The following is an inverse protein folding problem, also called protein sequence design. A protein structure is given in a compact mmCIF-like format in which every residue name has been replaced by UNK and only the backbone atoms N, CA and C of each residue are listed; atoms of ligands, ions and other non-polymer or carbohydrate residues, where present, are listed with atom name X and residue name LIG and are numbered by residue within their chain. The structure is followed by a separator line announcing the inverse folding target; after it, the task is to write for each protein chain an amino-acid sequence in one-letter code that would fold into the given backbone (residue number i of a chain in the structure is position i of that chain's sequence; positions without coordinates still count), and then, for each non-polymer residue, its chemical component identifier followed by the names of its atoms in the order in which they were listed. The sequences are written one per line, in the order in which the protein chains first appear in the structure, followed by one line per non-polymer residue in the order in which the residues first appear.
data_IF_965607910524
#
_entry.id   IF_965607910524
#
_cell.length_a   1.000
_cell.length_b   1.000
_cell.length_c   1.000
_cell.angle_alpha   90.00
_cell.angle_beta   90.00
_cell.angle_gamma   90.00
#
_symmetry.space_group_name_H-M   'P 1'
#
loop_
_entity.id
_entity.type
_entity.pdbx_description
1 polymer ?
2 non-polymer ?
3 non-polymer ?
4 water ?
#
# COMPACT_ATOMS: atom_id res chain seq x y z
N UNK A 49 20.08 -18.08 -14.28
CA UNK A 49 19.55 -19.37 -13.76
C UNK A 49 18.03 -19.33 -13.81
N UNK A 50 17.35 -20.31 -13.20
CA UNK A 50 15.91 -20.46 -13.34
C UNK A 50 15.17 -20.82 -12.05
N UNK A 51 13.86 -20.63 -12.08
CA UNK A 51 12.97 -21.03 -11.00
C UNK A 51 11.86 -21.85 -11.61
N UNK A 52 11.64 -23.04 -11.06
CA UNK A 52 10.51 -23.86 -11.47
C UNK A 52 9.38 -23.63 -10.48
N UNK A 53 8.20 -23.28 -11.00
CA UNK A 53 7.02 -23.07 -10.16
C UNK A 53 5.84 -23.85 -10.76
N UNK A 54 5.41 -24.90 -10.08
CA UNK A 54 4.35 -25.78 -10.60
C UNK A 54 4.70 -26.32 -11.98
N UNK A 55 5.92 -26.82 -12.13
CA UNK A 55 6.39 -27.35 -13.41
C UNK A 55 6.35 -26.32 -14.52
N UNK A 56 6.91 -25.15 -14.26
CA UNK A 56 7.05 -24.12 -15.27
C UNK A 56 8.35 -23.37 -15.02
N UNK A 57 9.22 -23.37 -16.03
CA UNK A 57 10.53 -22.74 -15.89
C UNK A 57 10.40 -21.25 -16.18
N UNK A 58 10.89 -20.43 -15.26
CA UNK A 58 10.96 -18.99 -15.42
C UNK A 58 12.42 -18.60 -15.34
N UNK A 59 12.86 -17.66 -16.18
CA UNK A 59 14.25 -17.21 -16.17
C UNK A 59 14.37 -15.83 -15.54
N UNK A 60 15.40 -15.63 -14.72
CA UNK A 60 15.55 -14.43 -13.89
C UNK A 60 16.27 -13.31 -14.64
N UNK A 61 15.54 -12.26 -15.00
CA UNK A 61 16.16 -11.06 -15.57
C UNK A 61 16.99 -10.33 -14.52
N UNK A 62 16.39 -10.07 -13.37
CA UNK A 62 17.09 -9.43 -12.26
C UNK A 62 16.29 -9.54 -10.97
N UNK A 63 16.95 -9.21 -9.86
CA UNK A 63 16.28 -9.12 -8.58
C UNK A 63 15.81 -7.68 -8.39
N UNK A 64 14.55 -7.53 -7.99
CA UNK A 64 13.98 -6.22 -7.68
C UNK A 64 14.23 -5.96 -6.20
N UNK A 65 14.82 -4.80 -5.90
CA UNK A 65 15.28 -4.48 -4.54
C UNK A 65 16.37 -5.45 -4.11
N UNK A 66 16.40 -5.78 -2.82
CA UNK A 66 17.26 -6.88 -2.32
C UNK A 66 16.91 -7.23 -0.87
N UNK A 67 15.99 -8.18 -0.70
CA UNK A 67 15.53 -8.57 0.63
C UNK A 67 16.38 -9.67 1.26
N UNK A 68 16.08 -9.98 2.52
CA UNK A 68 16.78 -11.03 3.26
C UNK A 68 15.82 -12.12 3.66
N UNK A 69 16.02 -13.31 3.09
CA UNK A 69 15.11 -14.47 3.27
C UNK A 69 13.80 -14.34 2.46
N UNK A 70 13.49 -13.11 2.02
CA UNK A 70 12.46 -12.88 1.02
C UNK A 70 13.08 -12.12 -0.15
N UNK A 71 12.78 -12.53 -1.38
CA UNK A 71 13.37 -11.92 -2.57
C UNK A 71 12.37 -11.86 -3.71
N UNK A 72 12.30 -10.72 -4.40
CA UNK A 72 11.46 -10.59 -5.58
C UNK A 72 12.34 -10.59 -6.84
N UNK A 73 11.92 -11.35 -7.84
CA UNK A 73 12.66 -11.48 -9.09
C UNK A 73 11.80 -11.11 -10.26
N UNK A 74 12.33 -10.27 -11.13
CA UNK A 74 11.75 -10.02 -12.44
C UNK A 74 12.09 -11.25 -13.29
N UNK A 75 11.08 -11.91 -13.85
CA UNK A 75 11.28 -13.15 -14.61
C UNK A 75 10.47 -13.24 -15.90
N UNK A 76 10.89 -14.15 -16.79
CA UNK A 76 10.22 -14.43 -18.05
C UNK A 76 9.87 -15.91 -18.13
N UNK A 77 8.66 -16.22 -18.60
CA UNK A 77 8.26 -17.60 -18.85
C UNK A 77 8.79 -18.06 -20.22
N UNK A 78 8.45 -19.28 -20.62
CA UNK A 78 8.90 -19.84 -21.91
C UNK A 78 8.58 -18.93 -23.10
N UNK A 79 7.39 -18.30 -23.07
CA UNK A 79 6.92 -17.45 -24.17
C UNK A 79 7.36 -16.00 -24.03
N UNK A 80 8.35 -15.74 -23.18
CA UNK A 80 8.89 -14.40 -22.93
C UNK A 80 7.86 -13.40 -22.37
N UNK A 81 6.90 -13.91 -21.61
CA UNK A 81 5.97 -13.06 -20.87
C UNK A 81 6.58 -12.71 -19.52
N UNK A 82 6.46 -11.45 -19.11
CA UNK A 82 7.12 -10.95 -17.91
C UNK A 82 6.24 -11.17 -16.66
N UNK A 83 6.88 -11.61 -15.58
CA UNK A 83 6.23 -11.79 -14.28
C UNK A 83 7.16 -11.34 -13.15
N UNK A 84 6.63 -11.27 -11.94
CA UNK A 84 7.43 -11.04 -10.73
C UNK A 84 7.29 -12.26 -9.83
N UNK A 85 8.40 -12.85 -9.40
CA UNK A 85 8.37 -14.01 -8.51
C UNK A 85 8.90 -13.69 -7.13
N UNK A 86 8.03 -13.76 -6.13
CA UNK A 86 8.40 -13.60 -4.75
C UNK A 86 8.87 -14.95 -4.22
N UNK A 87 10.09 -14.99 -3.70
CA UNK A 87 10.63 -16.17 -3.03
C UNK A 87 10.70 -15.91 -1.54
N UNK A 88 10.20 -16.87 -0.75
CA UNK A 88 10.29 -16.78 0.71
C UNK A 88 10.91 -18.07 1.26
N UNK A 89 11.95 -17.93 2.06
CA UNK A 89 12.54 -19.07 2.78
C UNK A 89 11.81 -19.25 4.11
N UNK A 90 11.35 -20.48 4.36
CA UNK A 90 10.53 -20.77 5.55
C UNK A 90 11.29 -21.50 6.67
N UNK A 91 12.58 -21.81 6.48
CA UNK A 91 13.32 -22.63 7.44
C UNK A 91 13.47 -22.02 8.85
N UNK A 92 13.35 -20.70 8.97
CA UNK A 92 13.40 -20.04 10.28
C UNK A 92 12.01 -19.52 10.74
N UNK A 93 10.96 -19.91 10.03
CA UNK A 93 9.61 -19.40 10.30
C UNK A 93 8.87 -20.24 11.33
N UNK A 94 8.43 -19.59 12.41
CA UNK A 94 7.59 -20.26 13.40
C UNK A 94 6.17 -20.48 12.86
N UNK A 95 5.32 -21.15 13.65
CA UNK A 95 3.97 -21.49 13.20
C UNK A 95 3.08 -20.27 13.03
N UNK A 96 3.18 -19.31 13.95
CA UNK A 96 2.40 -18.08 13.84
C UNK A 96 2.75 -17.31 12.57
N UNK A 97 4.03 -17.27 12.24
CA UNK A 97 4.50 -16.65 11.00
C UNK A 97 3.97 -17.39 9.79
N UNK A 98 4.14 -18.70 9.78
CA UNK A 98 3.63 -19.55 8.70
C UNK A 98 2.13 -19.32 8.52
N UNK A 99 1.40 -19.32 9.63
CA UNK A 99 -0.04 -19.11 9.63
C UNK A 99 -0.44 -17.79 8.96
N UNK A 100 0.28 -16.71 9.27
CA UNK A 100 -0.01 -15.38 8.69
C UNK A 100 0.40 -15.28 7.22
N UNK A 101 1.46 -16.00 6.84
CA UNK A 101 1.90 -16.07 5.45
C UNK A 101 0.85 -16.76 4.60
N UNK A 102 0.30 -17.85 5.13
CA UNK A 102 -0.78 -18.58 4.45
C UNK A 102 -2.05 -17.77 4.37
N UNK A 103 -2.32 -17.03 5.43
CA UNK A 103 -3.50 -16.21 5.50
C UNK A 103 -3.46 -15.11 4.43
N UNK A 104 -2.31 -14.47 4.27
CA UNK A 104 -2.18 -13.43 3.25
C UNK A 104 -2.24 -14.02 1.83
N UNK A 105 -1.68 -15.21 1.64
CA UNK A 105 -1.76 -15.90 0.36
C UNK A 105 -3.22 -16.25 0.06
N UNK A 106 -3.96 -16.66 1.10
CA UNK A 106 -5.38 -17.00 0.97
C UNK A 106 -6.21 -15.82 0.49
N UNK A 107 -6.08 -14.69 1.20
CA UNK A 107 -6.85 -13.48 0.87
C UNK A 107 -6.45 -12.88 -0.48
N UNK A 108 -5.16 -12.84 -0.77
CA UNK A 108 -4.69 -12.33 -2.07
C UNK A 108 -5.28 -13.14 -3.21
N UNK A 109 -5.18 -14.46 -3.07
CA UNK A 109 -5.77 -15.38 -4.04
C UNK A 109 -7.28 -15.16 -4.21
N UNK A 110 -7.96 -14.91 -3.11
CA UNK A 110 -9.42 -14.77 -3.06
C UNK A 110 -9.92 -13.43 -3.61
N UNK A 111 -9.31 -12.33 -3.17
CA UNK A 111 -9.79 -10.99 -3.53
C UNK A 111 -9.43 -10.57 -4.96
N UNK A 112 -8.54 -11.34 -5.60
CA UNK A 112 -8.15 -11.09 -7.00
C UNK A 112 -9.32 -10.82 -7.94
N UNK A 113 -10.29 -11.74 -7.93
CA UNK A 113 -11.40 -11.67 -8.90
C UNK A 113 -12.42 -10.56 -8.61
N UNK A 114 -12.22 -9.79 -7.54
CA UNK A 114 -13.13 -8.70 -7.18
C UNK A 114 -12.65 -7.34 -7.69
N UNK A 115 -11.34 -7.13 -7.73
CA UNK A 115 -10.78 -5.86 -8.22
C UNK A 115 -9.48 -6.11 -8.98
N UNK A 116 -9.29 -5.39 -10.09
CA UNK A 116 -8.01 -5.40 -10.79
C UNK A 116 -7.06 -4.34 -10.23
N UNK A 117 -7.44 -3.72 -9.11
CA UNK A 117 -6.56 -2.84 -8.34
C UNK A 117 -5.85 -3.60 -7.22
N UNK A 118 -6.06 -4.92 -7.18
CA UNK A 118 -5.24 -5.81 -6.38
C UNK A 118 -4.29 -6.50 -7.33
N UNK A 119 -3.03 -6.64 -6.91
CA UNK A 119 -1.99 -7.29 -7.72
C UNK A 119 -2.42 -8.71 -8.05
N UNK A 120 -2.23 -9.11 -9.30
CA UNK A 120 -2.66 -10.42 -9.77
C UNK A 120 -1.66 -11.49 -9.34
N UNK A 121 -2.16 -12.51 -8.64
CA UNK A 121 -1.39 -13.69 -8.25
C UNK A 121 -1.76 -14.85 -9.17
N UNK A 122 -0.90 -15.16 -10.12
CA UNK A 122 -1.20 -16.15 -11.16
C UNK A 122 -1.12 -17.58 -10.66
N UNK A 123 -0.18 -17.84 -9.76
CA UNK A 123 0.10 -19.19 -9.31
C UNK A 123 1.09 -19.09 -8.16
N UNK A 124 1.14 -20.13 -7.34
CA UNK A 124 2.17 -20.23 -6.33
C UNK A 124 2.54 -21.67 -6.05
N UNK A 125 3.73 -21.86 -5.50
CA UNK A 125 4.20 -23.16 -5.04
C UNK A 125 4.65 -22.99 -3.59
N UNK A 126 4.15 -23.85 -2.72
CA UNK A 126 4.36 -23.71 -1.29
C UNK A 126 4.68 -25.08 -0.68
N UNK A 127 5.86 -25.19 -0.06
CA UNK A 127 6.26 -26.40 0.67
C UNK A 127 6.64 -26.00 2.09
N UNK A 128 7.31 -26.89 2.83
CA UNK A 128 7.76 -26.57 4.18
C UNK A 128 9.04 -25.76 4.21
N UNK A 129 9.80 -25.83 3.12
CA UNK A 129 11.09 -25.16 3.01
C UNK A 129 10.98 -23.76 2.39
N UNK A 130 10.03 -23.57 1.47
CA UNK A 130 9.95 -22.32 0.70
C UNK A 130 8.55 -21.98 0.16
N UNK A 131 8.42 -20.75 -0.33
CA UNK A 131 7.28 -20.32 -1.13
C UNK A 131 7.76 -19.62 -2.41
N UNK A 132 7.11 -19.92 -3.53
CA UNK A 132 7.26 -19.13 -4.76
C UNK A 132 5.90 -18.58 -5.12
N UNK A 133 5.84 -17.29 -5.44
CA UNK A 133 4.59 -16.69 -5.88
C UNK A 133 4.80 -16.05 -7.23
N UNK A 134 4.08 -16.54 -8.25
CA UNK A 134 4.15 -15.96 -9.57
C UNK A 134 3.12 -14.85 -9.65
N UNK A 135 3.59 -13.64 -9.95
CA UNK A 135 2.73 -12.46 -9.90
C UNK A 135 2.86 -11.56 -11.14
N UNK A 136 1.83 -10.75 -11.33
CA UNK A 136 1.82 -9.66 -12.27
C UNK A 136 2.99 -8.74 -11.97
N UNK A 137 3.67 -8.29 -13.02
CA UNK A 137 4.89 -7.52 -12.88
C UNK A 137 4.63 -6.03 -13.05
N UNK A 138 4.97 -5.24 -12.03
CA UNK A 138 4.77 -3.79 -12.07
C UNK A 138 6.00 -3.01 -12.45
N UNK A 139 5.81 -1.77 -12.88
CA UNK A 139 6.93 -0.90 -13.29
C UNK A 139 7.78 -0.46 -12.09
N UNK A 140 7.13 0.18 -11.13
CA UNK A 140 7.81 0.83 -10.01
C UNK A 140 6.82 1.03 -8.88
N UNK A 141 7.27 0.98 -7.63
CA UNK A 141 6.39 1.26 -6.49
C UNK A 141 6.16 2.77 -6.35
N UNK A 142 5.03 3.15 -5.79
CA UNK A 142 4.64 4.56 -5.70
C UNK A 142 5.67 5.41 -4.95
N UNK A 143 6.28 4.84 -3.91
CA UNK A 143 7.24 5.58 -3.10
C UNK A 143 8.49 5.94 -3.89
N UNK A 144 9.03 4.98 -4.62
CA UNK A 144 10.20 5.22 -5.46
C UNK A 144 9.92 6.26 -6.54
N UNK A 145 8.71 6.25 -7.08
CA UNK A 145 8.31 7.18 -8.14
C UNK A 145 8.11 8.60 -7.61
N UNK A 146 7.55 8.72 -6.41
CA UNK A 146 7.38 10.02 -5.76
C UNK A 146 8.73 10.65 -5.38
N UNK A 147 9.62 9.85 -4.80
CA UNK A 147 10.95 10.31 -4.40
C UNK A 147 11.74 11.01 -5.51
N UNK A 148 11.59 10.55 -6.75
CA UNK A 148 12.23 11.18 -7.92
C UNK A 148 11.19 11.91 -8.77
N UNK A 149 10.61 12.96 -8.18
CA UNK A 149 9.61 13.80 -8.85
C UNK A 149 9.30 15.02 -7.98
N UNK A 150 9.47 16.23 -8.53
CA UNK A 150 9.17 17.44 -7.77
C UNK A 150 7.66 17.72 -7.76
N UNK A 151 7.01 17.55 -8.90
CA UNK A 151 5.56 17.75 -9.02
C UNK A 151 4.88 16.57 -9.70
N UNK A 152 3.56 16.63 -9.76
CA UNK A 152 2.76 15.54 -10.32
C UNK A 152 1.59 16.12 -11.13
N UNK A 153 1.28 15.48 -12.25
CA UNK A 153 0.12 15.87 -13.05
C UNK A 153 -1.16 15.77 -12.22
N UNK A 154 -1.85 16.91 -12.01
CA UNK A 154 -3.09 16.92 -11.21
C UNK A 154 -4.08 15.83 -11.61
N UNK A 155 -4.17 15.57 -12.91
CA UNK A 155 -5.04 14.50 -13.43
C UNK A 155 -4.56 13.13 -12.96
N UNK A 156 -3.26 12.92 -13.01
CA UNK A 156 -2.68 11.65 -12.59
C UNK A 156 -2.85 11.39 -11.09
N UNK A 157 -2.66 12.43 -10.29
CA UNK A 157 -2.87 12.36 -8.85
C UNK A 157 -4.28 11.85 -8.54
N UNK A 158 -5.27 12.47 -9.18
CA UNK A 158 -6.67 12.08 -9.03
C UNK A 158 -6.91 10.64 -9.44
N UNK A 159 -6.33 10.23 -10.56
CA UNK A 159 -6.49 8.89 -11.07
C UNK A 159 -5.90 7.86 -10.12
N UNK A 160 -4.71 8.15 -9.59
CA UNK A 160 -4.08 7.28 -8.60
C UNK A 160 -4.91 7.18 -7.32
N UNK A 161 -5.45 8.31 -6.88
CA UNK A 161 -6.30 8.33 -5.70
C UNK A 161 -7.52 7.41 -5.87
N UNK A 162 -8.11 7.40 -7.06
CA UNK A 162 -9.24 6.49 -7.36
C UNK A 162 -8.82 5.03 -7.17
N UNK A 163 -7.69 4.66 -7.78
CA UNK A 163 -7.15 3.31 -7.64
C UNK A 163 -6.98 2.90 -6.19
N UNK A 164 -6.37 3.78 -5.40
CA UNK A 164 -6.09 3.48 -4.00
C UNK A 164 -7.36 3.20 -3.23
N UNK A 165 -8.36 4.06 -3.43
CA UNK A 165 -9.67 3.89 -2.78
C UNK A 165 -10.33 2.57 -3.19
N UNK A 166 -10.30 2.26 -4.48
CA UNK A 166 -10.89 1.02 -5.00
C UNK A 166 -10.24 -0.20 -4.35
N UNK A 167 -8.91 -0.18 -4.24
CA UNK A 167 -8.15 -1.28 -3.66
C UNK A 167 -8.43 -1.43 -2.16
N UNK A 168 -8.37 -0.33 -1.42
CA UNK A 168 -8.58 -0.35 0.02
C UNK A 168 -10.04 -0.65 0.36
N UNK A 169 -10.95 -0.07 -0.42
CA UNK A 169 -12.38 -0.40 -0.33
C UNK A 169 -12.60 -1.91 -0.43
N UNK A 170 -11.96 -2.54 -1.41
CA UNK A 170 -12.14 -3.96 -1.67
C UNK A 170 -11.76 -4.83 -0.45
N UNK A 171 -10.61 -4.54 0.16
CA UNK A 171 -10.15 -5.34 1.29
C UNK A 171 -11.05 -5.12 2.53
N UNK A 172 -11.55 -3.89 2.68
CA UNK A 172 -12.51 -3.58 3.74
C UNK A 172 -13.78 -4.40 3.59
N UNK A 173 -14.24 -4.57 2.35
CA UNK A 173 -15.44 -5.36 2.07
C UNK A 173 -15.32 -6.83 2.47
N UNK A 174 -14.10 -7.32 2.67
CA UNK A 174 -13.90 -8.68 3.17
C UNK A 174 -13.29 -8.71 4.57
N UNK A 175 -13.49 -7.63 5.32
CA UNK A 175 -13.12 -7.57 6.74
C UNK A 175 -11.67 -7.24 7.06
N UNK A 176 -10.86 -6.92 6.06
CA UNK A 176 -9.43 -6.67 6.27
C UNK A 176 -9.17 -5.17 6.44
N UNK A 177 -8.58 -4.79 7.58
CA UNK A 177 -8.04 -3.44 7.75
C UNK A 177 -6.52 -3.54 7.64
N UNK A 178 -5.92 -2.77 6.73
CA UNK A 178 -4.49 -2.87 6.46
C UNK A 178 -3.66 -2.40 7.64
N UNK A 179 -3.98 -1.20 8.13
CA UNK A 179 -3.39 -0.65 9.36
C UNK A 179 -1.93 -0.21 9.27
N UNK A 180 -1.32 -0.31 8.09
CA UNK A 180 0.09 0.08 7.93
C UNK A 180 0.37 0.58 6.51
N UNK A 181 -0.57 1.35 5.97
CA UNK A 181 -0.50 1.80 4.58
C UNK A 181 0.54 2.89 4.41
N UNK A 182 1.30 2.77 3.34
CA UNK A 182 2.29 3.75 2.95
C UNK A 182 2.52 3.56 1.46
N UNK A 183 3.06 4.59 0.77
CA UNK A 183 3.20 4.53 -0.68
C UNK A 183 3.90 3.26 -1.21
N UNK A 184 4.84 2.70 -0.45
CA UNK A 184 5.52 1.45 -0.87
C UNK A 184 4.55 0.27 -1.08
N UNK A 185 3.39 0.30 -0.42
CA UNK A 185 2.38 -0.74 -0.56
C UNK A 185 1.63 -0.72 -1.90
N UNK A 186 1.93 0.26 -2.75
CA UNK A 186 1.30 0.38 -4.06
C UNK A 186 2.33 0.34 -5.18
N UNK A 187 1.91 -0.24 -6.31
CA UNK A 187 2.78 -0.53 -7.44
C UNK A 187 2.13 0.01 -8.71
N UNK A 188 2.92 0.68 -9.54
CA UNK A 188 2.40 1.21 -10.80
C UNK A 188 2.45 0.09 -11.83
N UNK A 189 1.31 -0.21 -12.44
CA UNK A 189 1.19 -1.24 -13.47
C UNK A 189 0.34 -0.68 -14.63
N UNK A 190 1.01 -0.23 -15.68
CA UNK A 190 0.35 0.37 -16.85
C UNK A 190 -0.48 1.59 -16.43
N UNK A 191 0.15 2.52 -15.71
CA UNK A 191 -0.53 3.72 -15.24
C UNK A 191 -1.72 3.45 -14.32
N UNK A 192 -1.61 2.40 -13.51
CA UNK A 192 -2.58 2.10 -12.46
C UNK A 192 -1.84 1.78 -11.19
N UNK A 193 -2.35 2.26 -10.06
CA UNK A 193 -1.85 1.81 -8.77
C UNK A 193 -2.56 0.51 -8.41
N UNK A 194 -1.77 -0.48 -7.98
CA UNK A 194 -2.31 -1.73 -7.44
C UNK A 194 -1.73 -2.03 -6.05
N UNK A 195 -2.61 -2.40 -5.12
CA UNK A 195 -2.20 -2.75 -3.76
C UNK A 195 -1.52 -4.11 -3.79
N UNK A 196 -0.26 -4.17 -3.36
CA UNK A 196 0.51 -5.42 -3.43
C UNK A 196 0.56 -6.22 -2.13
N UNK A 197 0.09 -5.65 -1.02
CA UNK A 197 -0.06 -6.43 0.22
C UNK A 197 -1.16 -5.91 1.15
N UNK A 198 -1.61 -6.76 2.06
CA UNK A 198 -2.73 -6.45 2.96
C UNK A 198 -2.30 -6.30 4.41
N UNK A 199 -0.99 -6.31 4.65
CA UNK A 199 -0.44 -6.09 5.99
C UNK A 199 -0.71 -7.21 6.98
N UNK A 200 -1.03 -8.39 6.48
CA UNK A 200 -1.30 -9.54 7.34
C UNK A 200 0.02 -10.22 7.73
N UNK A 201 0.99 -10.26 6.81
CA UNK A 201 2.32 -10.81 7.11
C UNK A 201 2.96 -10.17 8.36
N UNK A 202 3.57 -11.04 9.17
CA UNK A 202 3.80 -10.82 10.60
C UNK A 202 5.23 -10.29 10.89
N UNK A 203 5.92 -10.86 11.89
CA UNK A 203 7.37 -10.76 12.00
C UNK A 203 8.01 -11.42 10.78
N UNK A 204 8.23 -10.63 9.72
CA UNK A 204 8.77 -11.15 8.45
C UNK A 204 10.24 -11.62 8.55
N UNK A 217 14.82 0.34 8.87
CA UNK A 217 14.41 1.74 9.00
C UNK A 217 12.93 1.91 8.64
N UNK A 218 12.09 2.03 9.67
CA UNK A 218 10.64 2.14 9.47
C UNK A 218 10.23 3.53 9.02
N UNK A 219 9.00 3.91 9.36
CA UNK A 219 8.50 5.30 9.24
C UNK A 219 7.18 5.39 9.98
N UNK A 220 6.93 6.52 10.63
CA UNK A 220 5.68 6.72 11.38
C UNK A 220 4.89 7.94 10.89
N UNK A 221 5.26 8.44 9.71
CA UNK A 221 4.58 9.60 9.12
C UNK A 221 3.14 9.33 8.69
N UNK A 222 2.78 8.06 8.54
CA UNK A 222 1.47 7.68 8.03
C UNK A 222 0.56 7.11 9.11
N UNK A 223 1.04 7.10 10.35
CA UNK A 223 0.35 6.46 11.45
C UNK A 223 -0.83 7.32 11.93
N UNK A 224 -2.01 6.70 12.10
CA UNK A 224 -3.17 7.41 12.62
C UNK A 224 -3.09 7.65 14.14
N UNK A 225 -3.69 8.75 14.63
CA UNK A 225 -3.69 9.11 16.05
C UNK A 225 -4.25 8.04 17.00
N UNK A 226 -5.30 7.35 16.58
CA UNK A 226 -5.96 6.36 17.45
C UNK A 226 -5.08 5.15 17.75
N UNK A 227 -4.11 4.85 16.88
CA UNK A 227 -3.16 3.77 17.12
C UNK A 227 -2.16 4.16 18.22
N UNK A 228 -1.88 5.46 18.30
CA UNK A 228 -0.92 6.02 19.25
C UNK A 228 -1.57 6.25 20.61
N UNK A 229 -2.75 6.85 20.60
CA UNK A 229 -3.54 7.06 21.83
C UNK A 229 -3.84 5.73 22.51
N UNK A 230 -4.03 4.69 21.71
CA UNK A 230 -4.27 3.34 22.18
C UNK A 230 -2.95 2.64 22.53
N UNK A 231 -2.35 3.03 23.65
CA UNK A 231 -1.12 2.40 24.14
C UNK A 231 -1.10 2.37 25.67
N UNK A 244 -8.54 1.13 16.27
CA UNK A 244 -8.13 0.78 14.92
C UNK A 244 -9.29 0.10 14.17
N UNK A 245 -9.74 0.76 13.10
CA UNK A 245 -10.90 0.32 12.33
C UNK A 245 -10.63 0.72 10.88
N UNK A 246 -11.60 0.51 9.97
CA UNK A 246 -11.41 0.99 8.60
C UNK A 246 -10.99 2.46 8.47
N UNK A 247 -11.39 3.30 9.43
CA UNK A 247 -11.02 4.71 9.42
C UNK A 247 -9.51 4.92 9.52
N UNK A 248 -8.82 4.01 10.20
CA UNK A 248 -7.35 4.07 10.32
C UNK A 248 -6.66 4.12 8.96
N UNK A 249 -7.16 3.30 8.03
CA UNK A 249 -6.66 3.29 6.66
C UNK A 249 -6.94 4.61 5.93
N UNK A 250 -8.06 5.25 6.25
CA UNK A 250 -8.40 6.54 5.64
C UNK A 250 -7.35 7.61 5.98
N UNK A 251 -6.94 7.65 7.24
CA UNK A 251 -5.89 8.59 7.68
C UNK A 251 -4.62 8.42 6.86
N UNK A 252 -4.16 7.19 6.73
CA UNK A 252 -2.92 6.88 6.01
C UNK A 252 -3.02 7.23 4.53
N UNK A 253 -4.12 6.80 3.89
CA UNK A 253 -4.43 7.23 2.52
C UNK A 253 -4.41 8.76 2.43
N UNK A 254 -5.01 9.42 3.43
CA UNK A 254 -4.95 10.87 3.57
C UNK A 254 -3.55 11.45 3.61
N UNK A 255 -2.64 10.80 4.33
CA UNK A 255 -1.22 11.21 4.35
C UNK A 255 -0.52 10.97 3.01
N UNK A 256 -0.90 9.90 2.30
CA UNK A 256 -0.33 9.61 0.99
C UNK A 256 -0.77 10.65 -0.03
N UNK A 257 -2.02 11.11 0.07
CA UNK A 257 -2.54 12.10 -0.86
C UNK A 257 -1.96 13.46 -0.52
N UNK A 258 -2.03 13.83 0.75
CA UNK A 258 -1.37 15.04 1.25
C UNK A 258 0.05 15.17 0.69
N UNK A 259 0.79 14.07 0.72
CA UNK A 259 2.17 14.01 0.21
C UNK A 259 2.21 14.30 -1.29
N UNK A 260 1.30 13.69 -2.06
CA UNK A 260 1.24 13.91 -3.50
C UNK A 260 0.75 15.32 -3.85
N UNK A 261 0.01 15.93 -2.93
CA UNK A 261 -0.45 17.30 -3.11
C UNK A 261 0.65 18.29 -2.75
N UNK A 262 1.13 18.24 -1.51
CA UNK A 262 2.06 19.24 -0.98
C UNK A 262 3.55 18.84 -0.95
N UNK A 263 3.90 17.67 -1.48
CA UNK A 263 5.30 17.22 -1.53
C UNK A 263 5.94 16.80 -0.21
N UNK A 264 5.14 16.66 0.83
CA UNK A 264 5.63 16.26 2.15
C UNK A 264 4.46 15.75 2.97
N UNK A 265 4.70 14.78 3.86
CA UNK A 265 3.65 14.28 4.73
C UNK A 265 3.37 15.33 5.81
N UNK A 266 2.18 15.29 6.45
CA UNK A 266 1.77 16.36 7.37
C UNK A 266 2.81 16.72 8.43
N UNK A 267 3.34 15.72 9.12
CA UNK A 267 4.27 15.94 10.23
C UNK A 267 5.72 15.60 9.85
N UNK A 268 6.05 15.75 8.57
CA UNK A 268 7.38 15.40 8.08
C UNK A 268 8.46 16.32 8.68
N UNK A 269 8.10 17.56 8.99
CA UNK A 269 9.07 18.54 9.48
C UNK A 269 9.61 18.22 10.89
N UNK A 270 8.85 17.44 11.66
CA UNK A 270 9.24 17.11 13.03
C UNK A 270 10.21 15.92 13.04
N UNK A 271 11.51 16.18 13.02
CA UNK A 271 12.51 15.10 12.99
C UNK A 271 12.57 14.24 14.25
N UNK A 272 12.25 14.82 15.41
CA UNK A 272 12.23 14.05 16.66
C UNK A 272 10.97 13.18 16.72
N UNK A 273 11.18 11.86 16.73
CA UNK A 273 10.08 10.91 16.57
C UNK A 273 9.10 10.95 17.74
N UNK A 274 9.60 11.18 18.96
CA UNK A 274 8.73 11.28 20.13
C UNK A 274 7.83 12.50 19.99
N UNK A 275 8.40 13.60 19.51
CA UNK A 275 7.63 14.81 19.25
C UNK A 275 6.61 14.56 18.17
N UNK A 276 7.07 13.95 17.08
CA UNK A 276 6.22 13.64 15.94
C UNK A 276 4.92 12.98 16.39
N UNK A 277 5.05 11.91 17.17
CA UNK A 277 3.90 11.19 17.69
C UNK A 277 3.00 12.07 18.58
N UNK A 278 3.61 12.96 19.34
CA UNK A 278 2.83 13.92 20.13
C UNK A 278 2.09 14.89 19.22
N UNK A 279 2.77 15.36 18.17
CA UNK A 279 2.15 16.22 17.17
C UNK A 279 0.92 15.56 16.55
N UNK A 280 1.01 14.26 16.25
CA UNK A 280 -0.08 13.52 15.62
C UNK A 280 -1.30 13.41 16.54
N UNK A 281 -1.09 13.25 17.84
CA UNK A 281 -2.20 13.04 18.78
C UNK A 281 -2.69 14.32 19.46
N UNK A 282 -2.07 15.46 19.14
CA UNK A 282 -2.33 16.72 19.83
C UNK A 282 -3.32 17.58 19.05
N UNK A 283 -4.56 17.74 19.58
CA UNK A 283 -5.56 18.60 18.95
C UNK A 283 -5.07 20.02 18.65
N UNK A 284 -4.31 20.58 19.59
CA UNK A 284 -3.77 21.94 19.43
C UNK A 284 -2.66 22.07 18.39
N UNK A 285 -2.15 20.95 17.87
CA UNK A 285 -1.24 20.99 16.73
C UNK A 285 -2.04 20.88 15.43
N UNK A 286 -2.40 22.03 14.86
CA UNK A 286 -3.27 22.05 13.69
C UNK A 286 -2.48 21.86 12.42
N UNK A 287 -2.98 20.97 11.56
CA UNK A 287 -2.32 20.62 10.31
C UNK A 287 -2.58 21.71 9.29
N UNK A 288 -1.54 22.12 8.57
CA UNK A 288 -1.66 23.19 7.59
C UNK A 288 -2.15 22.65 6.26
N UNK A 289 -3.07 23.39 5.64
CA UNK A 289 -3.61 23.03 4.33
C UNK A 289 -3.53 24.26 3.42
N UNK A 290 -2.31 24.55 2.90
CA UNK A 290 -2.08 25.68 2.00
C UNK A 290 -3.06 25.69 0.84
N UNK A 291 -3.68 26.85 0.58
CA UNK A 291 -4.64 26.98 -0.51
C UNK A 291 -4.07 26.49 -1.83
N UNK A 292 -4.92 25.79 -2.59
CA UNK A 292 -4.56 25.25 -3.89
C UNK A 292 -5.75 25.41 -4.86
N UNK A 293 -5.49 25.37 -6.18
CA UNK A 293 -6.55 25.41 -7.19
C UNK A 293 -7.72 24.43 -6.95
N UNK A 294 -7.40 23.16 -6.73
CA UNK A 294 -8.42 22.13 -6.55
C UNK A 294 -8.96 22.18 -5.12
N UNK A 295 -10.06 22.92 -4.93
CA UNK A 295 -10.64 23.07 -3.59
C UNK A 295 -11.29 21.79 -3.11
N UNK A 296 -11.71 20.94 -4.04
CA UNK A 296 -12.24 19.61 -3.72
C UNK A 296 -11.15 18.76 -3.08
N UNK A 297 -9.99 18.73 -3.71
CA UNK A 297 -8.81 18.02 -3.19
C UNK A 297 -8.46 18.44 -1.78
N UNK A 298 -8.44 19.75 -1.56
CA UNK A 298 -8.18 20.35 -0.25
C UNK A 298 -9.17 19.83 0.78
N UNK A 299 -10.44 19.75 0.40
CA UNK A 299 -11.48 19.24 1.29
C UNK A 299 -11.25 17.77 1.62
N UNK A 300 -10.91 16.98 0.61
CA UNK A 300 -10.61 15.57 0.81
C UNK A 300 -9.51 15.41 1.86
N UNK A 301 -8.45 16.21 1.75
CA UNK A 301 -7.33 16.12 2.70
C UNK A 301 -7.76 16.47 4.12
N UNK A 302 -8.56 17.52 4.27
CA UNK A 302 -9.06 17.91 5.59
C UNK A 302 -9.92 16.82 6.22
N UNK A 303 -10.78 16.21 5.42
CA UNK A 303 -11.70 15.17 5.92
C UNK A 303 -11.01 13.87 6.35
N UNK A 304 -10.04 13.44 5.55
CA UNK A 304 -9.24 12.26 5.86
C UNK A 304 -8.37 12.43 7.10
N UNK A 305 -7.84 13.64 7.31
CA UNK A 305 -6.92 13.92 8.43
C UNK A 305 -7.61 14.51 9.67
N UNK A 306 -8.87 14.14 9.90
CA UNK A 306 -9.57 14.51 11.14
C UNK A 306 -9.27 13.48 12.23
N UNK A 307 -8.66 13.94 13.32
CA UNK A 307 -8.16 13.05 14.39
C UNK A 307 -9.22 12.12 15.00
N UNK A 308 -10.44 12.62 15.16
CA UNK A 308 -11.51 11.80 15.70
C UNK A 308 -12.00 10.85 14.60
N UNK A 309 -11.80 9.52 14.78
CA UNK A 309 -12.25 8.56 13.78
C UNK A 309 -13.72 8.70 13.39
N UNK A 310 -14.57 8.96 14.38
CA UNK A 310 -16.00 9.15 14.13
C UNK A 310 -16.24 10.30 13.15
N UNK A 311 -15.52 11.41 13.36
CA UNK A 311 -15.62 12.58 12.49
C UNK A 311 -14.93 12.39 11.14
N UNK A 312 -14.02 11.42 11.07
CA UNK A 312 -13.30 11.16 9.83
C UNK A 312 -14.20 10.54 8.76
N UNK A 313 -13.93 10.89 7.51
CA UNK A 313 -14.71 10.42 6.38
C UNK A 313 -14.44 8.94 6.08
N UNK A 314 -15.48 8.21 5.69
CA UNK A 314 -15.34 6.78 5.37
C UNK A 314 -14.93 6.62 3.92
N UNK A 315 -14.61 5.39 3.52
CA UNK A 315 -14.21 5.12 2.14
C UNK A 315 -15.40 5.26 1.17
N UNK A 316 -16.57 4.69 1.50
CA UNK A 316 -17.73 4.89 0.63
C UNK A 316 -18.09 6.37 0.44
N UNK A 317 -17.93 7.16 1.50
CA UNK A 317 -18.07 8.62 1.42
C UNK A 317 -17.04 9.22 0.46
N UNK A 318 -15.79 8.79 0.57
CA UNK A 318 -14.75 9.28 -0.34
C UNK A 318 -15.00 8.92 -1.81
N UNK A 319 -15.67 7.80 -2.04
CA UNK A 319 -15.99 7.36 -3.41
C UNK A 319 -17.10 8.21 -4.05
N UNK A 320 -17.88 8.90 -3.23
CA UNK A 320 -18.92 9.83 -3.71
C UNK A 320 -18.47 11.29 -3.67
N UNK A 321 -17.27 11.54 -3.14
CA UNK A 321 -16.76 12.91 -3.02
C UNK A 321 -16.56 13.53 -4.40
N UNK A 322 -16.83 14.85 -4.53
CA UNK A 322 -16.63 15.53 -5.81
C UNK A 322 -15.25 15.32 -6.43
N UNK A 323 -14.21 15.35 -5.61
CA UNK A 323 -12.83 15.19 -6.07
C UNK A 323 -12.66 13.98 -7.00
N UNK A 324 -13.33 12.88 -6.68
CA UNK A 324 -13.23 11.65 -7.46
C UNK A 324 -14.32 11.49 -8.53
N UNK A 325 -15.43 12.25 -8.39
CA UNK A 325 -16.56 12.10 -9.31
C UNK A 325 -16.59 13.15 -10.42
N UNK A 326 -16.46 14.41 -10.04
CA UNK A 326 -16.69 15.51 -10.98
C UNK A 326 -15.53 15.73 -11.95
N UNK A 327 -15.84 15.65 -13.25
CA UNK A 327 -14.84 15.79 -14.31
C UNK A 327 -14.43 17.25 -14.52
X LIG B 1 11.21 -5.44 2.86
X LIG B 1 9.70 -5.58 2.87
X LIG B 1 11.83 -5.19 4.19
X LIG B 1 11.96 -6.47 2.05
X LIG B 1 11.40 -4.27 0.47
X LIG B 1 12.38 -3.24 -0.06
X LIG B 1 9.96 -4.25 0.01
X LIG B 1 11.41 -4.17 2.08
X LIG B 1 13.12 -6.08 -0.87
X LIG B 1 13.10 -7.58 -1.12
X LIG B 1 14.40 -5.41 -0.43
X LIG B 1 11.98 -5.76 0.22
X LIG B 1 12.58 -5.35 -2.20
X LIG B 1 11.48 -5.87 -2.93
X LIG B 1 11.14 -4.97 -4.11
X LIG B 1 10.35 -5.70 -5.05
X LIG B 1 10.33 -3.74 -3.70
X LIG B 1 11.00 -2.54 -4.11
X LIG B 1 8.99 -3.89 -4.40
X LIG B 1 8.51 -2.66 -4.94
X LIG B 1 9.26 -4.90 -5.50
X LIG B 1 8.07 -5.74 -5.80
X LIG B 1 7.38 -6.49 -4.92
X LIG B 1 6.34 -7.12 -5.55
X LIG B 1 6.36 -6.76 -6.84
X LIG B 1 5.55 -7.06 -8.05
X LIG B 1 4.48 -7.89 -7.97
X LIG B 1 5.92 -6.48 -9.22
X LIG B 1 6.99 -5.65 -9.29
X LIG B 1 7.76 -5.34 -8.24
X LIG B 1 7.51 -5.85 -7.00
X LIG C 1 7.42 -10.38 2.41
X LIG C 1 7.86 -11.64 2.94
X LIG C 1 6.81 -12.20 3.87
X LIG C 1 5.59 -12.48 3.18
X LIG C 1 5.54 -13.80 2.64
X LIG C 1 4.16 -14.05 2.02
X LIG C 1 3.87 -13.01 1.08
X LIG C 1 2.50 -12.97 0.69
X LIG C 1 2.17 -11.63 0.04
X LIG C 1 3.09 -11.30 -1.00
X LIG C 1 2.66 -10.12 -1.69
X LIG C 1 3.81 -9.44 -2.44
X LIG C 1 4.66 -8.77 -1.51
X LIG C 1 5.97 -8.47 -2.03
X LIG C 1 6.81 -7.80 -0.95
X LIG C 1 8.15 -7.59 -1.44
#
# INVERSE_FOLDING_TARGET
HHHHHHSSGLVPRGSGMKETAAAKFERQHMDSPDLGTDDDDKASSSANECISVKGRIYSILKQIGSGGSSKVFQVLNEKKQIYAIKYVNLEEADNQTLDSYRNEIAYLNKLQQHSDKIIRLYDYEITDQYIYMVMECGNIDLNSWLKKKKSIDPWERKSYWKNMLEAVHTIHQHGIVHSDLKPANFLIVDGMLKLIDFGIANQMQPDTTSVVKDSQVGTVNYMPPEAIKDMSSSRENGKSKSKISPKSDVWSLGCILYYMTYGKTPFQQIINQISKLHAIIDPNHEIEFPDIPEKDLQDVLKCCLKRDPKQRISIPELLAHPYVQIQTHPVNQMAKGTTEEM
ATP PG O1G O2G O3G PB O1B O2B O3B PA O1A O2A O3A O5' C5' C4' O4' C3' O3' C2' O2' C1' N9 C8 N7 C5 C6 N6 N1 C2 N3 C4
7PE O19 C18 C17 O16 C15 C14 O13 C12 C11 O10 C9 C8 O7 C6 C5 O4
#
